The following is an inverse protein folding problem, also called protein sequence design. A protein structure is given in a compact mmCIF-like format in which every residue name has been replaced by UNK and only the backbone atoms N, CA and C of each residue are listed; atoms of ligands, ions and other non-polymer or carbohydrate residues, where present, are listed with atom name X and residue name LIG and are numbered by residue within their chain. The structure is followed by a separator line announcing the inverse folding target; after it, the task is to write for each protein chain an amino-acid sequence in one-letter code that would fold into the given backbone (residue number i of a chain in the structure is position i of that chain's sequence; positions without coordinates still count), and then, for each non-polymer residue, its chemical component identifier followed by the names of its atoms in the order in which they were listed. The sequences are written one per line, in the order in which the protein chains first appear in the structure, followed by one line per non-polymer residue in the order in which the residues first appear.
data_IF_792198745122
#
_entry.id   IF_792198745122
#
_cell.length_a   1.000
_cell.length_b   1.000
_cell.length_c   1.000
_cell.angle_alpha   90.00
_cell.angle_beta   90.00
_cell.angle_gamma   90.00
#
_symmetry.space_group_name_H-M   'P 1'
#
loop_
_entity.id
_entity.type
_entity.pdbx_description
1 polymer ?
#
# COMPACT_ATOMS: atom_id res chain seq x y z
N UNK A 1 -57.69 23.00 51.35
CA UNK A 1 -59.39 22.91 51.03
C UNK A 1 -59.49 21.32 49.79
N UNK A 2 -59.15 20.33 49.98
CA UNK A 2 -60.71 19.82 50.39
C UNK A 2 -61.24 19.26 49.65
N UNK A 3 -61.79 18.10 49.34
CA UNK A 3 -62.19 17.17 50.12
C UNK A 3 -62.79 15.47 49.37
N UNK A 4 -62.45 14.46 49.37
CA UNK A 4 -62.68 13.15 49.77
C UNK A 4 -63.75 12.82 48.85
N UNK A 5 -64.31 11.97 48.60
CA UNK A 5 -64.94 10.55 49.25
C UNK A 5 -64.99 9.31 47.71
N UNK A 6 -63.99 8.11 48.17
CA UNK A 6 -64.66 7.26 48.92
C UNK A 6 -66.15 6.26 48.11
N UNK A 7 -65.58 4.96 47.41
CA UNK A 7 -66.86 3.78 47.95
C UNK A 7 -67.42 3.59 46.72
N UNK A 8 -67.99 2.50 46.48
CA UNK A 8 -67.80 1.02 47.19
C UNK A 8 -68.21 -0.05 46.22
N UNK A 9 -68.06 -1.27 46.72
CA UNK A 9 -68.06 -2.63 46.33
C UNK A 9 -69.10 -3.07 45.75
N UNK A 10 -69.24 -3.93 44.99
CA UNK A 10 -70.44 -5.46 44.88
C UNK A 10 -69.61 -6.44 44.36
N UNK A 11 -69.60 -7.38 45.05
CA UNK A 11 -69.91 -8.96 44.55
C UNK A 11 -70.77 -9.27 43.12
N UNK A 12 -70.50 -10.26 42.49
CA UNK A 12 -70.98 -11.31 42.30
C UNK A 12 -70.64 -12.68 40.77
N UNK A 13 -69.98 -13.62 40.91
CA UNK A 13 -70.34 -14.80 40.79
C UNK A 13 -69.54 -15.20 39.16
N UNK A 14 -68.96 -16.06 39.20
CA UNK A 14 -68.65 -17.02 38.24
C UNK A 14 -69.79 -17.49 37.95
N UNK A 15 -70.00 -17.98 36.37
CA UNK A 15 -69.82 -19.44 36.05
C UNK A 15 -69.22 -19.88 34.93
N UNK A 16 -68.46 -20.92 34.93
CA UNK A 16 -68.16 -22.43 33.96
C UNK A 16 -67.79 -21.93 33.04
N UNK A 17 -66.65 -22.76 32.59
CA UNK A 17 -66.23 -23.58 31.28
C UNK A 17 -66.80 -23.08 29.83
N UNK A 18 -66.23 -22.93 28.85
CA UNK A 18 -66.86 -22.92 27.99
C UNK A 18 -65.52 -22.88 26.57
N UNK A 19 -65.03 -24.38 26.02
CA UNK A 19 -64.12 -24.70 25.23
C UNK A 19 -63.07 -24.02 24.50
N UNK A 20 -62.31 -23.77 24.36
CA UNK A 20 -60.92 -22.82 23.29
C UNK A 20 -61.52 -24.05 21.94
N UNK A 21 -61.10 -23.07 21.32
CA UNK A 21 -61.13 -23.70 20.02
C UNK A 21 -59.84 -23.95 19.79
N UNK A 22 -59.67 -25.01 18.81
CA UNK A 22 -58.20 -25.91 19.27
C UNK A 22 -57.48 -24.56 18.10
N UNK A 23 -56.15 -24.57 18.69
CA UNK A 23 -55.14 -23.75 17.52
C UNK A 23 -54.60 -24.42 16.41
N UNK A 24 -55.24 -24.45 15.52
CA UNK A 24 -54.77 -24.98 14.19
C UNK A 24 -53.38 -23.94 13.91
N UNK A 25 -52.35 -24.40 14.45
CA UNK A 25 -50.59 -24.17 14.14
C UNK A 25 -50.41 -23.53 13.00
N UNK A 26 -50.31 -22.37 12.91
CA UNK A 26 -49.71 -21.95 11.36
C UNK A 26 -48.29 -22.65 10.89
N UNK A 27 -48.59 -23.20 9.76
CA UNK A 27 -46.88 -24.07 9.36
C UNK A 27 -46.02 -23.15 9.73
N UNK A 28 -44.69 -24.23 10.74
CA UNK A 28 -43.50 -23.29 10.67
C UNK A 28 -42.67 -23.13 9.59
N UNK A 29 -42.79 -21.76 9.98
CA UNK A 29 -42.39 -21.02 8.11
C UNK A 29 -40.88 -21.38 7.66
N UNK A 30 -41.15 -21.34 6.59
CA UNK A 30 -40.32 -21.19 5.51
C UNK A 30 -39.60 -20.26 5.86
N UNK A 31 -39.41 -19.25 7.20
CA UNK A 31 -38.43 -18.47 7.58
C UNK A 31 -36.99 -19.09 8.07
N UNK A 32 -37.39 -20.41 9.07
CA UNK A 32 -36.30 -20.57 9.27
C UNK A 32 -34.92 -21.03 8.29
N UNK A 33 -35.48 -21.79 7.05
CA UNK A 33 -34.92 -22.65 6.09
C UNK A 33 -33.79 -21.44 5.21
N UNK A 34 -34.70 -20.29 4.90
CA UNK A 34 -34.02 -19.44 4.50
C UNK A 34 -32.62 -18.59 5.38
N UNK A 35 -33.12 -18.51 6.94
CA UNK A 35 -32.27 -18.09 7.47
C UNK A 35 -30.79 -18.88 8.00
N UNK A 36 -31.10 -20.48 7.58
CA UNK A 36 -29.73 -21.43 7.98
C UNK A 36 -29.31 -21.56 6.60
N UNK A 37 -29.96 -21.15 5.60
CA UNK A 37 -29.34 -21.08 4.29
C UNK A 37 -28.06 -19.88 4.29
N UNK A 38 -28.25 -18.67 4.99
CA UNK A 38 -28.10 -17.16 4.84
C UNK A 38 -26.80 -17.29 5.82
N UNK A 39 -26.94 -17.85 7.21
CA UNK A 39 -25.76 -18.29 7.82
C UNK A 39 -25.37 -19.51 7.20
N UNK A 40 -25.03 -20.31 6.31
CA UNK A 40 -24.28 -21.53 5.91
C UNK A 40 -23.40 -20.50 5.05
N UNK A 41 -24.19 -19.81 3.80
CA UNK A 41 -23.32 -18.88 3.20
C UNK A 41 -22.29 -17.75 3.81
N UNK A 42 -22.74 -16.85 4.64
CA UNK A 42 -21.74 -16.01 5.40
C UNK A 42 -20.69 -17.09 6.07
N UNK A 43 -20.50 -18.15 6.76
CA UNK A 43 -19.79 -19.21 7.39
C UNK A 43 -18.94 -19.51 5.99
N UNK A 44 -19.24 -19.88 4.98
CA UNK A 44 -18.61 -20.18 3.39
C UNK A 44 -17.76 -18.93 3.13
N UNK A 45 -18.60 -18.05 3.22
CA UNK A 45 -17.68 -16.69 2.95
C UNK A 45 -16.43 -16.47 3.85
N UNK A 46 -17.09 -16.77 5.62
CA UNK A 46 -15.80 -16.49 5.98
C UNK A 46 -14.66 -17.29 6.67
N UNK A 47 -14.63 -18.65 5.49
CA UNK A 47 -13.68 -19.98 5.38
C UNK A 47 -12.98 -19.51 4.22
N UNK A 48 -12.86 -18.71 3.35
CA UNK A 48 -12.11 -18.67 2.24
C UNK A 48 -11.39 -17.90 2.89
N UNK A 49 -10.12 -18.02 2.03
CA UNK A 49 -8.92 -16.80 2.16
C UNK A 49 -9.13 -15.37 1.38
N UNK A 50 -9.00 -14.19 1.79
CA UNK A 50 -9.93 -12.75 1.65
C UNK A 50 -9.46 -12.41 0.47
N UNK A 51 -9.98 -12.00 -0.76
CA UNK A 51 -8.97 -10.82 -1.68
C UNK A 51 -8.80 -9.44 -1.22
N UNK A 52 -7.15 -9.07 -1.84
CA UNK A 52 -6.89 -8.26 -1.71
C UNK A 52 -6.63 -7.41 -2.82
N UNK A 53 -7.04 -5.85 -3.29
CA UNK A 53 -7.00 -5.45 -4.67
C UNK A 53 -5.90 -4.81 -4.56
N UNK A 54 -4.95 -4.93 -5.60
CA UNK A 54 -3.91 -4.68 -5.96
C UNK A 54 -3.77 -3.56 -7.22
N UNK A 55 -4.02 -2.26 -7.08
CA UNK A 55 -3.67 -1.14 -8.00
C UNK A 55 -2.13 -1.08 -8.69
N UNK A 56 -2.08 -0.93 -10.00
CA UNK A 56 -0.77 -0.95 -10.52
C UNK A 56 0.22 -2.29 -10.08
N UNK A 57 -0.37 -3.21 -10.31
CA UNK A 57 -0.05 -4.64 -9.22
C UNK A 57 1.18 -5.39 -10.43
N UNK A 58 1.37 -4.57 -11.26
CA UNK A 58 2.28 -5.41 -12.36
C UNK A 58 3.42 -4.45 -12.86
N UNK A 59 3.19 -3.57 -11.62
CA UNK A 59 4.44 -2.29 -11.49
C UNK A 59 6.03 -2.59 -10.91
N UNK A 60 6.32 -2.35 -10.74
CA UNK A 60 8.09 -2.67 -9.80
C UNK A 60 7.51 -3.41 -8.58
N UNK A 61 7.32 -2.09 -7.84
CA UNK A 61 6.67 -2.71 -6.53
C UNK A 61 5.26 -3.35 -6.42
N UNK A 62 4.50 -3.18 -6.66
CA UNK A 62 3.08 -4.04 -7.06
C UNK A 62 3.69 -5.64 -7.08
N UNK A 63 4.16 -5.85 -8.49
CA UNK A 63 4.38 -7.31 -8.69
C UNK A 63 5.00 -8.20 -7.77
N UNK A 64 5.97 -7.53 -6.84
CA UNK A 64 6.64 -8.20 -5.95
C UNK A 64 5.45 -8.28 -4.75
N UNK A 65 4.77 -7.05 -4.50
CA UNK A 65 3.80 -7.09 -3.36
C UNK A 65 2.81 -7.95 -3.29
N UNK A 66 2.33 -8.42 -4.74
CA UNK A 66 1.15 -9.30 -4.92
C UNK A 66 1.81 -11.04 -4.92
N UNK A 67 3.12 -11.04 -5.48
CA UNK A 67 3.90 -12.21 -5.11
C UNK A 67 3.61 -12.52 -3.34
N UNK A 68 4.25 -11.50 -3.08
CA UNK A 68 4.07 -11.92 -1.28
C UNK A 68 2.93 -11.98 -0.87
N UNK A 69 2.12 -11.18 -1.24
CA UNK A 69 0.36 -11.50 -0.49
C UNK A 69 0.09 -13.13 -1.32
N UNK A 70 0.30 -14.11 -2.53
CA UNK A 70 0.03 -14.73 -2.54
C UNK A 70 0.77 -16.12 -1.67
N UNK A 71 2.13 -15.72 -1.34
CA UNK A 71 2.68 -16.30 -0.54
C UNK A 71 2.65 -16.19 0.97
N UNK A 72 2.02 -15.31 1.08
CA UNK A 72 1.03 -15.04 2.20
C UNK A 72 -0.03 -15.89 2.40
N UNK A 73 -0.72 -16.26 1.67
CA UNK A 73 -2.09 -16.75 1.54
C UNK A 73 -3.20 -16.04 1.28
N UNK A 74 -3.27 -14.82 0.65
CA UNK A 74 -4.01 -14.20 0.18
C UNK A 74 -4.44 -14.31 -1.22
N UNK A 75 -5.62 -14.38 -1.54
CA UNK A 75 -6.33 -14.35 -2.74
C UNK A 75 -5.77 -12.79 -3.73
N UNK A 76 -5.41 -12.14 -4.51
CA UNK A 76 -4.89 -11.04 -5.33
C UNK A 76 -5.45 -10.97 -6.00
N UNK A 77 -6.81 -9.52 -6.49
CA UNK A 77 -7.08 -9.14 -7.70
C UNK A 77 -5.70 -8.16 -8.24
N UNK A 78 -5.53 -7.98 -9.44
CA UNK A 78 -4.45 -6.98 -9.78
C UNK A 78 -5.51 -5.80 -11.07
N UNK A 79 -5.25 -4.92 -10.84
CA UNK A 79 -5.78 -3.61 -11.59
C UNK A 79 -4.68 -3.10 -11.82
N UNK A 80 -4.09 -3.05 -13.47
CA UNK A 80 -3.15 -2.12 -14.19
C UNK A 80 -3.40 -1.69 -15.72
N UNK A 81 -3.03 -0.43 -15.93
CA UNK A 81 -3.46 -0.38 -17.75
C UNK A 81 -2.60 -0.31 -18.55
N UNK A 82 -1.48 -1.23 -17.55
CA UNK A 82 -0.28 -1.52 -18.60
C UNK A 82 0.79 -0.07 -19.42
N UNK A 83 0.63 0.65 -18.57
CA UNK A 83 0.92 2.42 -19.31
C UNK A 83 2.65 2.17 -18.65
N UNK A 84 2.84 1.22 -17.97
CA UNK A 84 4.29 1.40 -17.81
C UNK A 84 4.88 0.16 -17.60
N UNK A 85 3.76 -1.05 -17.66
CA UNK A 85 3.97 -2.17 -16.82
C UNK A 85 4.15 -3.10 -18.49
N UNK A 86 4.28 -4.47 -18.12
CA UNK A 86 4.11 -5.76 -18.99
C UNK A 86 3.33 -6.67 -18.91
N UNK A 87 2.10 -7.19 -19.73
CA UNK A 87 1.01 -8.35 -19.44
C UNK A 87 1.70 -9.86 -18.42
N UNK A 88 3.10 -9.99 -19.36
CA UNK A 88 3.85 -11.23 -18.88
C UNK A 88 4.37 -10.92 -17.36
N UNK A 89 4.85 -10.20 -16.76
CA UNK A 89 5.01 -9.54 -15.24
C UNK A 89 3.70 -10.61 -14.83
N UNK A 90 2.38 -10.78 -14.94
CA UNK A 90 1.60 -11.61 -14.39
C UNK A 90 1.51 -12.75 -14.48
N UNK A 91 1.96 -13.42 -15.88
CA UNK A 91 2.60 -14.96 -15.33
C UNK A 91 3.78 -15.46 -14.84
N UNK A 92 4.56 -14.47 -14.72
CA UNK A 92 6.26 -14.71 -13.77
C UNK A 92 5.51 -14.60 -12.55
N UNK A 93 4.48 -13.31 -12.17
CA UNK A 93 4.07 -13.43 -10.50
C UNK A 93 3.61 -14.80 -10.53
N UNK A 94 2.10 -15.50 -11.16
CA UNK A 94 2.03 -16.34 -10.98
C UNK A 94 2.97 -17.92 -10.84
N UNK A 95 3.51 -18.31 -11.94
CA UNK A 95 4.87 -19.06 -11.73
C UNK A 95 5.51 -18.77 -10.43
N UNK A 96 5.98 -18.41 -10.18
CA UNK A 96 6.71 -18.32 -9.16
C UNK A 96 5.89 -18.79 -7.04
N UNK A 97 4.62 -17.92 -7.41
CA UNK A 97 3.62 -18.33 -6.72
C UNK A 97 3.40 -19.96 -6.28
N UNK A 98 3.30 -20.42 -7.60
CA UNK A 98 3.05 -21.80 -7.91
C UNK A 98 3.87 -22.60 -7.21
N UNK A 99 5.37 -22.12 -7.44
CA UNK A 99 6.54 -23.10 -6.93
C UNK A 99 6.67 -22.71 -5.82
N UNK A 100 6.27 -21.34 -5.07
CA UNK A 100 6.03 -21.66 -3.68
C UNK A 100 5.24 -22.40 -2.89
N UNK A 101 4.21 -22.68 -3.52
CA UNK A 101 3.07 -23.39 -3.17
C UNK A 101 3.07 -24.61 -3.08
N UNK A 102 3.93 -25.28 -4.24
CA UNK A 102 4.44 -26.62 -4.46
C UNK A 102 5.60 -26.79 -3.51
N UNK A 103 6.20 -26.11 -3.28
CA UNK A 103 7.64 -26.39 -2.19
C UNK A 103 7.21 -26.74 -1.10
N UNK A 104 5.57 -26.00 -0.56
CA UNK A 104 4.95 -25.85 1.03
C UNK A 104 4.31 -26.80 0.99
N UNK A 105 3.77 -27.01 0.08
CA UNK A 105 2.74 -28.13 0.02
C UNK A 105 1.39 -27.71 0.30
N UNK A 106 1.01 -25.97 0.12
CA UNK A 106 -0.18 -25.49 0.46
C UNK A 106 -0.62 -25.17 -1.38
N UNK A 107 -2.07 -25.25 -0.91
CA UNK A 107 -2.82 -25.05 -2.09
C UNK A 107 -2.59 -23.28 -1.86
N UNK A 108 -2.15 -22.94 -3.56
CA UNK A 108 -2.00 -21.51 -4.40
C UNK A 108 -3.28 -20.74 -4.54
N UNK A 109 -3.20 -19.40 -3.70
CA UNK A 109 -4.59 -18.71 -3.87
C UNK A 109 -4.55 -18.24 -5.13
N UNK A 110 -5.78 -18.03 -5.47
CA UNK A 110 -6.19 -16.98 -6.72
C UNK A 110 -5.87 -15.93 -6.87
N UNK A 111 -5.46 -16.17 -8.13
CA UNK A 111 -4.91 -14.14 -8.92
C UNK A 111 -5.20 -14.16 -10.01
N UNK A 112 -5.59 -12.84 -10.37
CA UNK A 112 -6.71 -11.99 -11.34
C UNK A 112 -5.98 -11.21 -11.87
N UNK A 113 -6.06 -11.09 -12.98
CA UNK A 113 -5.88 -9.32 -13.49
C UNK A 113 -6.52 -8.92 -14.42
N UNK A 114 -6.80 -7.85 -13.98
CA UNK A 114 -8.14 -6.77 -14.75
C UNK A 114 -7.33 -5.41 -15.40
N UNK A 115 -6.84 -5.97 -16.96
CA UNK A 115 -6.14 -4.71 -17.38
C UNK A 115 -6.77 -3.64 -17.91
N UNK A 116 -7.34 -2.39 -16.86
CA UNK A 116 -8.05 -1.43 -16.95
C UNK A 116 -7.47 -0.38 -16.23
N UNK A 117 -8.01 0.78 -16.90
CA UNK A 117 -7.32 1.88 -15.64
C UNK A 117 -8.20 2.11 -14.62
N UNK A 118 -7.27 1.89 -12.73
CA UNK A 118 -8.49 2.53 -12.34
C UNK A 118 -9.21 3.42 -11.82
N UNK A 119 -9.26 4.37 -12.87
CA UNK A 119 -10.08 5.89 -12.95
C UNK A 119 -11.21 5.22 -13.51
N UNK A 120 -11.55 4.23 -14.17
CA UNK A 120 -12.59 3.96 -15.51
C UNK A 120 -13.86 3.20 -14.03
N UNK A 121 -14.02 4.64 -13.22
CA UNK A 121 -15.31 4.16 -12.11
C UNK A 121 -16.46 2.92 -12.68
N UNK A 122 -16.93 2.83 -14.06
CA UNK A 122 -17.48 2.11 -14.84
C UNK A 122 -17.17 0.32 -14.86
N UNK A 123 -15.85 0.43 -15.10
CA UNK A 123 -15.00 -1.27 -15.17
C UNK A 123 -14.94 -1.52 -13.62
N UNK A 124 -14.16 -0.32 -12.92
CA UNK A 124 -14.16 -0.45 -11.47
C UNK A 124 -15.09 -1.40 -10.75
N UNK A 125 -16.84 -0.65 -10.70
CA UNK A 125 -17.92 -1.10 -10.39
C UNK A 125 -18.56 -2.47 -10.82
N UNK A 126 -18.00 -2.48 -11.90
CA UNK A 126 -18.77 -4.18 -12.64
C UNK A 126 -17.62 -5.04 -11.92
N UNK A 127 -16.11 -4.87 -12.11
CA UNK A 127 -15.42 -5.83 -11.29
C UNK A 127 -15.80 -5.76 -9.69
N UNK A 128 -15.95 -4.68 -8.73
CA UNK A 128 -16.44 -4.87 -7.58
C UNK A 128 -17.16 -5.46 -7.64
N UNK A 129 -18.12 -5.41 -8.06
CA UNK A 129 -19.94 -5.91 -8.00
C UNK A 129 -19.45 -7.49 -7.86
N UNK A 130 -19.19 -8.16 -8.85
CA UNK A 130 -18.64 -9.89 -8.66
C UNK A 130 -18.07 -10.07 -7.41
N UNK A 131 -17.58 -9.23 -6.33
CA UNK A 131 -17.23 -9.72 -5.16
C UNK A 131 -18.07 -8.85 -4.45
N UNK A 132 -19.42 -8.59 -4.17
CA UNK A 132 -20.08 -8.28 -3.17
C UNK A 132 -21.02 -9.41 -2.43
N UNK A 133 -20.84 -9.14 -0.88
CA UNK A 133 -21.72 -10.64 -0.21
C UNK A 133 -23.07 -9.52 0.13
N UNK A 134 -24.20 -10.67 -0.41
CA UNK A 134 -25.25 -10.14 0.28
C UNK A 134 -25.28 -10.06 1.56
N UNK A 135 -26.39 -8.53 1.85
CA UNK A 135 -26.32 -8.38 3.22
C UNK A 135 -27.84 -8.06 3.67
N UNK A 136 -28.38 -8.50 5.07
CA UNK A 136 -29.59 -8.45 5.04
C UNK A 136 -30.24 -7.15 6.03
N UNK A 137 -29.19 -5.93 6.19
CA UNK A 137 -29.38 -4.95 6.11
C UNK A 137 -28.87 -3.93 5.10
N UNK A 138 -28.64 -4.23 3.75
CA UNK A 138 -27.99 -3.06 2.75
C UNK A 138 -26.63 -2.45 3.29
N UNK A 139 -26.19 -2.67 4.18
CA UNK A 139 -25.00 -2.53 4.30
C UNK A 139 -23.99 -3.34 3.03
N UNK A 140 -23.45 -2.16 2.22
CA UNK A 140 -22.53 -3.14 1.41
C UNK A 140 -21.54 -3.90 2.03
N UNK A 141 -21.29 -4.85 1.35
CA UNK A 141 -20.11 -5.92 2.10
C UNK A 141 -19.10 -6.48 1.27
N UNK A 142 -17.79 -7.03 1.07
CA UNK A 142 -17.13 -7.47 -0.51
C UNK A 142 -16.47 -8.58 0.39
N UNK A 143 -16.05 -9.63 -0.40
CA UNK A 143 -14.95 -9.92 -0.35
C UNK A 143 -13.66 -9.86 -0.20
N UNK A 144 -13.27 -8.95 -0.78
CA UNK A 144 -12.16 -7.68 -1.05
C UNK A 144 -11.50 -7.27 0.51
N UNK A 145 -11.00 -7.49 0.81
CA UNK A 145 -10.69 -7.03 2.84
C UNK A 145 -9.95 -5.98 2.90
N UNK A 146 -9.22 -5.71 1.56
CA UNK A 146 -8.67 -4.77 1.67
C UNK A 146 -7.93 -3.85 0.21
N UNK A 147 -7.28 -3.20 -0.29
CA UNK A 147 -6.73 -2.53 -1.06
C UNK A 147 -5.12 -1.66 -1.01
N UNK A 148 -4.14 -1.93 -1.47
CA UNK A 148 -2.79 -1.81 -1.85
C UNK A 148 -3.22 -0.79 -3.33
N UNK A 149 -2.95 0.51 -2.84
CA UNK A 149 -2.86 1.35 -4.08
C UNK A 149 -1.28 1.97 -4.59
N UNK A 150 -0.76 1.16 -5.38
CA UNK A 150 0.31 1.86 -6.32
C UNK A 150 0.21 2.45 -7.12
N UNK A 151 -1.09 2.12 -7.71
CA UNK A 151 -1.04 3.07 -9.65
C UNK A 151 -1.06 4.54 -9.22
N UNK A 152 -0.38 5.59 -9.43
CA UNK A 152 0.75 6.47 -9.83
C UNK A 152 1.33 6.93 -10.73
N UNK A 153 1.47 8.29 -11.36
CA UNK A 153 2.71 8.50 -12.02
C UNK A 153 3.49 9.25 -11.01
N UNK A 154 5.05 8.75 -11.44
CA UNK A 154 6.22 8.93 -10.13
C UNK A 154 7.25 9.28 -10.44
N UNK A 155 7.70 9.98 -11.41
CA UNK A 155 8.77 10.63 -12.14
C UNK A 155 8.78 12.08 -11.67
N UNK A 156 9.70 12.32 -11.09
CA UNK A 156 9.77 14.01 -10.59
C UNK A 156 9.90 14.83 -11.14
N UNK A 157 11.00 14.33 -12.22
CA UNK A 157 11.10 15.78 -13.50
C UNK A 157 9.80 15.73 -14.70
N UNK A 158 9.10 14.97 -15.08
CA UNK A 158 7.88 15.18 -15.46
C UNK A 158 6.81 15.47 -14.68
N UNK A 159 6.79 15.47 -13.43
CA UNK A 159 6.07 16.15 -12.55
C UNK A 159 6.27 17.52 -13.30
N UNK A 160 7.17 18.10 -12.59
CA UNK A 160 7.37 19.74 -13.03
C UNK A 160 7.44 20.31 -14.12
N UNK A 161 7.28 19.36 -14.75
CA UNK A 161 7.51 19.36 -16.60
C UNK A 161 5.55 19.23 -16.57
N UNK A 162 5.04 18.35 -16.30
CA UNK A 162 3.30 18.28 -16.53
C UNK A 162 2.53 18.54 -15.12
N UNK A 163 2.45 19.50 -14.80
CA UNK A 163 2.23 18.99 -13.08
C UNK A 163 0.30 18.72 -13.16
N UNK A 164 -0.08 19.43 -14.33
CA UNK A 164 -1.86 19.13 -14.16
C UNK A 164 -2.03 17.07 -14.37
N UNK A 165 -1.22 16.88 -15.29
CA UNK A 165 -1.26 15.07 -15.77
C UNK A 165 -1.05 14.50 -14.18
N UNK A 166 0.01 15.19 -13.45
CA UNK A 166 -0.29 14.16 -11.81
C UNK A 166 -1.20 14.53 -11.44
N UNK A 167 -2.08 15.85 -11.13
CA UNK A 167 -2.92 16.06 -10.13
C UNK A 167 -4.39 15.73 -10.76
N UNK A 168 -4.32 15.51 -11.89
CA UNK A 168 -5.34 14.61 -12.40
C UNK A 168 -5.93 13.45 -12.22
N UNK A 169 -4.56 12.72 -12.56
CA UNK A 169 -4.04 11.17 -12.34
C UNK A 169 -4.14 10.66 -10.77
N UNK A 170 -3.20 10.97 -10.03
CA UNK A 170 -3.09 11.04 -8.76
C UNK A 170 -4.06 11.51 -7.75
N UNK A 171 -4.57 12.65 -7.83
CA UNK A 171 -5.07 13.19 -6.80
C UNK A 171 -6.90 12.54 -7.08
N UNK A 172 -6.85 13.75 -8.31
CA UNK A 172 -8.62 12.97 -8.78
C UNK A 172 -8.65 12.17 -8.99
N UNK A 173 -7.73 10.93 -9.95
CA UNK A 173 -7.92 9.37 -9.76
C UNK A 173 -8.41 8.60 -8.50
N UNK A 174 -7.47 9.21 -7.18
CA UNK A 174 -7.56 8.70 -6.02
C UNK A 174 -8.95 9.09 -5.54
N UNK A 175 -9.56 10.16 -5.45
CA UNK A 175 -10.96 10.56 -5.16
C UNK A 175 -12.30 9.98 -5.77
N UNK A 176 -12.09 9.57 -6.72
CA UNK A 176 -12.61 9.08 -7.46
C UNK A 176 -13.02 7.34 -7.46
N UNK A 177 -11.82 7.18 -7.22
CA UNK A 177 -11.32 5.09 -6.75
C UNK A 177 -12.00 5.36 -5.12
N UNK A 178 -11.79 5.86 -4.34
CA UNK A 178 -11.81 6.20 -2.99
C UNK A 178 -13.71 5.81 -2.71
N UNK A 179 -14.17 7.07 -3.72
CA UNK A 179 -15.65 7.02 -3.64
C UNK A 179 -16.30 5.87 -4.14
N UNK A 180 -15.66 5.23 -5.09
CA UNK A 180 -16.18 3.96 -5.44
C UNK A 180 -16.10 2.52 -4.75
N UNK A 181 -14.81 2.75 -3.73
CA UNK A 181 -14.58 1.62 -2.74
C UNK A 181 -15.81 2.05 -1.56
N UNK A 182 -15.79 2.63 -1.13
CA UNK A 182 -17.22 3.31 -0.30
C UNK A 182 -18.41 2.45 -0.71
N UNK A 183 -18.88 3.07 -2.13
CA UNK A 183 -20.01 2.39 -2.59
C UNK A 183 -20.28 0.85 -1.86
N UNK A 184 -19.04 -0.51 -2.66
CA UNK A 184 -18.84 -1.69 -2.11
C UNK A 184 -18.46 -2.50 -0.68
N UNK A 185 -18.27 -0.92 0.00
CA UNK A 185 -17.79 -1.33 1.57
C UNK A 185 -16.26 -1.89 2.01
N UNK A 186 -15.58 -1.29 0.96
CA UNK A 186 -14.05 -1.68 1.16
C UNK A 186 -13.21 -0.27 1.57
N UNK A 187 -13.31 -0.81 2.84
CA UNK A 187 -12.53 0.39 3.93
C UNK A 187 -11.02 0.28 3.96
N UNK A 188 -10.75 -0.62 4.19
CA UNK A 188 -9.22 -0.91 4.60
C UNK A 188 -8.45 -0.42 3.38
N UNK A 189 -7.13 0.43 3.33
CA UNK A 189 -6.57 1.29 2.40
C UNK A 189 -5.24 1.17 2.45
N UNK A 190 -4.24 0.50 1.91
CA UNK A 190 -2.73 0.78 2.08
C UNK A 190 -2.23 1.61 1.00
N UNK A 191 -1.96 2.78 1.38
CA UNK A 191 -1.66 3.82 0.07
C UNK A 191 0.26 3.88 0.05
N UNK A 192 0.44 4.05 -1.26
CA UNK A 192 1.91 4.40 -1.77
C UNK A 192 2.18 5.38 -1.60
N UNK A 193 2.80 6.21 -0.29
CA UNK A 193 3.34 7.16 -0.18
C UNK A 193 4.74 7.15 -0.58
N UNK A 194 5.03 8.42 -0.42
CA UNK A 194 6.91 8.71 -0.79
C UNK A 194 7.29 9.48 0.13
N UNK A 195 9.04 9.15 0.81
CA UNK A 195 9.75 10.21 1.30
C UNK A 195 9.94 11.42 0.62
N UNK A 196 9.14 11.74 -0.35
CA UNK A 196 9.27 13.12 -1.19
C UNK A 196 8.32 14.02 -0.22
N UNK A 197 7.45 13.91 0.41
CA UNK A 197 6.15 14.24 1.56
C UNK A 197 7.53 15.28 1.99
N UNK A 198 8.19 15.32 2.42
CA UNK A 198 9.16 15.58 3.61
C UNK A 198 9.98 16.88 3.02
N UNK A 199 10.23 17.01 1.32
CA UNK A 199 10.84 18.39 1.28
C UNK A 199 11.93 18.37 1.37
N UNK A 200 11.85 19.72 1.56
CA UNK A 200 13.59 20.56 2.05
C UNK A 200 13.52 20.19 3.37
N UNK A 201 12.95 19.42 4.47
CA UNK A 201 13.55 18.82 5.46
C UNK A 201 14.24 18.03 5.21
N UNK A 202 14.56 17.18 4.19
CA UNK A 202 15.50 16.52 4.01
C UNK A 202 16.73 16.89 3.72
N UNK A 203 16.86 18.08 3.55
CA UNK A 203 18.24 18.88 3.70
C UNK A 203 18.50 19.44 5.07
N UNK A 204 18.06 19.30 6.11
CA UNK A 204 18.28 19.88 7.40
C UNK A 204 18.83 19.05 8.43
N UNK A 205 19.43 17.90 7.51
CA UNK A 205 20.45 16.85 9.11
C UNK A 205 19.93 16.20 10.41
N UNK A 206 18.18 16.73 9.67
CA UNK A 206 17.70 16.12 10.47
C UNK A 206 16.69 14.55 10.64
N UNK A 207 16.95 13.84 11.00
CA UNK A 207 16.44 12.16 10.83
C UNK A 207 15.02 12.73 10.57
N UNK A 208 14.52 11.81 9.35
CA UNK A 208 13.12 12.26 8.41
C UNK A 208 12.47 10.64 9.39
N UNK A 209 11.42 11.75 10.94
CA UNK A 209 10.69 10.74 11.38
C UNK A 209 9.06 11.25 10.77
N UNK A 210 8.30 10.29 10.99
CA UNK A 210 7.18 10.48 10.56
C UNK A 210 5.92 12.00 11.15
N UNK A 211 6.39 11.91 11.88
CA UNK A 211 5.90 13.73 13.06
C UNK A 211 6.50 14.86 12.27
N UNK A 212 7.63 14.88 11.22
CA UNK A 212 7.73 16.18 10.56
C UNK A 212 6.68 16.35 9.39
N UNK A 213 5.99 15.56 9.42
CA UNK A 213 4.89 15.82 8.21
C UNK A 213 3.69 14.87 8.54
N UNK A 214 2.84 15.79 9.53
CA UNK A 214 1.46 15.00 9.44
C UNK A 214 0.38 15.92 9.66
N UNK A 215 -0.70 15.38 9.19
CA UNK A 215 -2.38 15.30 8.36
C UNK A 215 -3.30 16.00 9.89
N UNK A 216 -2.60 15.58 11.23
CA UNK A 216 -3.63 16.17 12.53
C UNK A 216 -2.76 16.35 13.03
N UNK A 217 -3.08 17.10 14.76
CA UNK A 217 -2.47 17.22 15.58
C UNK A 217 -1.53 16.39 16.09
N UNK A 218 -0.55 16.00 16.50
CA UNK A 218 -0.25 14.90 16.92
C UNK A 218 1.06 15.32 18.45
N UNK A 219 1.42 14.22 19.00
CA UNK A 219 1.78 14.35 20.14
C UNK A 219 2.78 13.71 20.54
N UNK A 220 4.07 13.67 20.35
CA UNK A 220 5.42 12.36 20.52
C UNK A 220 6.47 12.84 21.72
N UNK A 221 6.72 11.83 22.25
CA UNK A 221 7.68 12.41 23.74
C UNK A 221 9.29 12.07 22.52
N UNK A 222 10.06 13.43 22.79
CA UNK A 222 11.35 13.44 22.25
C UNK A 222 12.14 12.77 23.10
N UNK A 223 13.91 12.83 22.47
CA UNK A 223 14.74 12.17 23.41
C UNK A 223 14.90 12.21 24.29
N UNK A 224 14.51 13.76 25.00
CA UNK A 224 14.74 14.15 26.25
C UNK A 224 13.67 13.79 27.16
N UNK A 225 12.91 12.84 26.74
CA UNK A 225 11.29 12.62 27.39
C UNK A 225 10.31 13.99 27.95
N UNK A 226 10.46 15.02 26.65
CA UNK A 226 9.41 16.06 26.68
C UNK A 226 8.83 15.36 25.51
N UNK A 227 7.00 16.01 25.99
CA UNK A 227 6.01 16.09 25.20
C UNK A 227 5.84 17.26 23.97
N UNK A 228 5.96 16.52 23.06
CA UNK A 228 6.36 17.70 22.11
C UNK A 228 4.93 17.55 21.34
N UNK A 229 4.47 18.89 20.68
CA UNK A 229 2.97 18.97 19.84
C UNK A 229 3.35 19.33 18.15
N UNK A 230 3.20 18.21 17.83
CA UNK A 230 3.14 18.82 16.19
C UNK A 230 2.18 19.39 15.84
N UNK A 231 1.82 20.78 14.83
CA UNK A 231 1.03 20.90 14.28
C UNK A 231 0.89 20.39 12.56
N UNK A 232 -0.36 19.97 11.85
CA UNK A 232 -0.60 19.43 10.53
C UNK A 232 -0.16 20.40 10.16
N UNK A 233 0.59 19.89 8.50
CA UNK A 233 0.97 20.25 7.85
C UNK A 233 2.58 19.68 7.09
N UNK A 234 3.30 20.50 5.45
CA UNK A 234 4.38 19.89 6.02
C UNK A 234 5.26 21.06 4.71
N UNK A 235 6.38 21.39 5.09
CA UNK A 235 7.13 22.26 4.60
C UNK A 235 7.95 22.01 3.53
N UNK A 236 8.44 22.73 2.49
CA UNK A 236 9.30 23.02 1.52
C UNK A 236 9.12 21.54 0.48
N UNK A 237 7.87 21.09 0.29
CA UNK A 237 7.70 19.70 -0.95
C UNK A 237 8.48 20.63 -2.28
N UNK A 238 9.42 20.10 -3.06
CA UNK A 238 10.26 20.66 -4.11
C UNK A 238 9.88 20.30 -5.06
N UNK A 239 8.45 19.53 -5.43
CA UNK A 239 8.39 19.08 -6.72
C UNK A 239 6.79 18.51 -6.65
N UNK A 240 5.84 18.44 -7.65
CA UNK A 240 4.41 18.15 -7.64
C UNK A 240 4.28 16.66 -7.49
N UNK A 241 5.31 15.89 -7.43
CA UNK A 241 4.97 14.65 -7.40
C UNK A 241 4.51 14.36 -5.86
N UNK A 242 5.65 15.01 -5.23
CA UNK A 242 5.68 14.92 -3.73
C UNK A 242 4.52 15.80 -2.89
N UNK A 243 3.91 16.67 -4.15
CA UNK A 243 3.14 17.96 -3.54
C UNK A 243 1.63 16.66 -3.69
N UNK A 244 1.81 16.23 -4.84
CA UNK A 244 0.08 14.70 -5.34
C UNK A 244 0.33 13.74 -3.84
N UNK A 245 1.30 12.92 -3.85
CA UNK A 245 1.68 12.37 -2.35
C UNK A 245 0.60 12.81 -1.36
N UNK A 246 1.33 14.18 -0.39
CA UNK A 246 0.91 14.34 0.65
C UNK A 246 -1.10 14.93 0.35
N UNK A 247 -1.07 15.45 -0.76
CA UNK A 247 -2.32 15.79 -1.03
C UNK A 247 -3.45 14.46 -0.59
N UNK A 248 -2.89 13.44 -1.20
CA UNK A 248 -3.51 12.13 -1.11
C UNK A 248 -3.52 11.33 0.17
N UNK A 249 -2.43 11.76 0.95
CA UNK A 249 -2.32 11.62 2.54
C UNK A 249 -3.59 12.20 3.12
N UNK A 250 -3.79 13.88 3.30
CA UNK A 250 -4.28 14.63 3.53
C UNK A 250 -5.61 14.07 3.46
N UNK A 251 -6.68 13.65 1.81
CA UNK A 251 -7.95 13.73 1.58
C UNK A 251 -7.85 11.99 2.07
N UNK A 252 -7.05 11.19 2.56
CA UNK A 252 -7.58 9.95 2.97
C UNK A 252 -7.59 9.95 5.23
N UNK A 253 -6.33 10.82 5.35
CA UNK A 253 -6.57 11.48 6.49
C UNK A 253 -8.25 11.91 7.22
N UNK A 254 -8.92 12.86 6.29
CA UNK A 254 -9.94 13.40 6.82
C UNK A 254 -11.08 12.01 6.00
N UNK A 255 -11.06 11.24 4.94
CA UNK A 255 -12.02 10.25 5.25
C UNK A 255 -11.76 9.70 6.19
N UNK A 256 -10.58 8.79 6.92
CA UNK A 256 -10.77 8.64 7.71
C UNK A 256 -11.17 8.91 9.28
N UNK A 257 -10.88 10.27 9.00
CA UNK A 257 -11.75 11.12 10.24
C UNK A 257 -13.64 11.36 10.05
N UNK A 258 -13.47 11.06 8.79
CA UNK A 258 -15.54 10.99 8.56
C UNK A 258 -15.54 10.24 8.78
N UNK A 259 -15.36 9.23 9.14
CA UNK A 259 -16.01 7.58 9.07
C UNK A 259 -14.98 6.42 9.84
N UNK A 260 -15.18 6.18 10.78
CA UNK A 260 -14.25 5.48 11.54
C UNK A 260 -13.96 4.11 10.92
N UNK A 261 -15.12 3.32 10.38
CA UNK A 261 -14.75 1.90 9.58
C UNK A 261 -13.37 2.21 8.58
N UNK A 262 -13.28 3.15 8.31
CA UNK A 262 -12.16 3.50 7.18
C UNK A 262 -10.93 3.18 8.24
N UNK A 263 -9.72 2.21 7.44
CA UNK A 263 -8.46 1.74 8.38
C UNK A 263 -7.36 2.31 7.26
N UNK A 264 -7.02 3.33 7.34
CA UNK A 264 -6.10 3.58 6.05
C UNK A 264 -4.52 3.72 6.52
N UNK A 265 -3.56 3.67 5.92
CA UNK A 265 -2.28 3.17 6.04
C UNK A 265 -1.48 4.01 5.22
N UNK A 266 -0.63 5.15 5.34
CA UNK A 266 0.05 5.91 4.16
C UNK A 266 1.49 5.72 4.26
N UNK A 267 2.09 4.91 3.05
CA UNK A 267 3.76 3.98 3.89
C UNK A 267 4.86 5.12 3.20
N UNK A 268 5.24 5.79 3.34
CA UNK A 268 6.44 6.67 3.09
C UNK A 268 7.89 5.76 2.10
N UNK A 269 7.51 5.55 0.84
CA UNK A 269 8.74 4.89 0.72
C UNK A 269 10.00 6.00 0.45
N UNK A 270 11.04 5.35 0.92
CA UNK A 270 12.35 6.03 0.25
C UNK A 270 13.12 5.39 -0.84
N UNK A 271 14.06 4.42 -1.26
CA UNK A 271 14.52 4.19 -3.10
C UNK A 271 14.22 2.89 -2.83
N UNK A 272 13.53 2.31 -3.11
CA UNK A 272 12.86 0.87 -3.73
C UNK A 272 14.19 0.38 -5.13
N UNK A 273 15.05 -0.99 -4.66
CA UNK A 273 15.90 -1.54 -5.32
C UNK A 273 15.76 -3.21 -5.29
N UNK A 274 16.66 -3.57 -6.10
CA UNK A 274 16.49 -5.30 -6.14
C UNK A 274 15.88 -6.10 -7.12
N UNK A 275 15.65 -6.96 -6.61
CA UNK A 275 15.01 -7.75 -7.46
C UNK A 275 14.40 -9.39 -6.89
N UNK A 276 13.27 -9.66 -7.28
CA UNK A 276 13.30 -11.11 -6.59
C UNK A 276 14.29 -12.29 -6.65
N UNK A 277 14.80 -12.97 -5.69
CA UNK A 277 15.90 -13.69 -5.90
C UNK A 277 16.24 -14.48 -6.60
N UNK A 278 14.68 -14.99 -7.22
CA UNK A 278 14.26 -16.62 -8.48
C UNK A 278 15.08 -15.51 -10.10
N UNK A 279 15.44 -13.74 -9.92
CA UNK A 279 15.97 -13.46 -11.14
C UNK A 279 14.77 -13.32 -12.06
N UNK A 280 13.37 -13.81 -11.76
CA UNK A 280 12.13 -13.97 -12.76
C UNK A 280 11.49 -12.78 -12.38
N UNK A 281 11.88 -12.27 -11.63
CA UNK A 281 10.89 -10.53 -11.37
C UNK A 281 11.90 -9.94 -10.98
N UNK A 282 11.49 -8.18 -11.54
CA UNK A 282 12.73 -7.53 -10.99
C UNK A 282 11.89 -6.20 -11.59
N UNK A 283 12.67 -4.76 -11.99
CA UNK A 283 12.37 -3.19 -12.36
C UNK A 283 12.52 -3.51 -13.93
N UNK A 284 11.57 -3.68 -14.84
CA UNK A 284 11.04 -3.57 -16.45
C UNK A 284 10.42 -2.64 -16.75
N UNK A 285 10.80 -1.20 -16.48
CA UNK A 285 10.01 0.06 -17.21
C UNK A 285 10.15 -0.16 -18.47
N UNK A 286 8.78 0.35 -19.34
CA UNK A 286 8.19 0.39 -20.50
C UNK A 286 9.31 2.12 -20.97
N UNK A 287 8.77 2.75 -20.21
CA UNK A 287 9.63 4.25 -20.15
C UNK A 287 11.41 4.41 -19.65
N UNK A 288 11.89 5.57 -20.43
CA UNK A 288 12.95 6.03 -19.67
C UNK A 288 13.29 6.18 -18.48
N UNK A 289 14.02 4.72 -17.91
CA UNK A 289 14.27 5.13 -16.76
C UNK A 289 14.94 6.25 -16.00
N UNK A 290 14.76 6.80 -15.10
CA UNK A 290 15.14 8.06 -14.57
C UNK A 290 15.82 7.71 -12.87
N UNK A 291 15.72 6.68 -12.50
CA UNK A 291 16.46 6.27 -11.11
C UNK A 291 17.33 5.26 -11.29
N UNK A 292 18.08 5.45 -10.53
CA UNK A 292 19.76 4.96 -9.87
C UNK A 292 19.93 3.58 -10.52
N UNK A 293 19.24 2.45 -10.46
CA UNK A 293 19.92 1.55 -10.29
C UNK A 293 19.23 1.21 -11.94
N UNK A 294 17.97 1.21 -12.23
CA UNK A 294 17.68 1.06 -14.18
C UNK A 294 18.64 2.05 -14.20
N UNK A 295 19.40 3.03 -14.42
CA UNK A 295 20.44 3.23 -15.17
C UNK A 295 21.93 3.20 -15.59
N UNK A 296 22.28 2.35 -14.22
CA UNK A 296 23.33 1.45 -14.05
C UNK A 296 23.39 0.56 -14.76
N UNK A 297 22.08 -0.30 -14.34
CA UNK A 297 22.11 -1.78 -15.40
C UNK A 297 22.16 -1.46 -17.06
N UNK A 298 21.42 -0.05 -17.71
CA UNK A 298 21.59 0.48 -18.88
C UNK A 298 23.47 0.62 -19.08
N UNK A 299 23.93 0.77 -18.36
CA UNK A 299 25.24 1.51 -18.74
C UNK A 299 25.98 0.13 -18.83
N UNK A 300 25.74 -0.98 -17.71
CA UNK A 300 26.50 -2.17 -17.60
C UNK A 300 26.26 -3.34 -18.44
N UNK A 301 24.85 -2.95 -19.40
CA UNK A 301 24.18 -3.98 -20.47
C UNK A 301 24.36 -2.98 -21.87
N UNK A 302 25.51 -2.05 -21.61
CA UNK A 302 26.23 -1.28 -22.75
C UNK A 302 24.85 -0.33 -23.67
N UNK A 303 23.46 -0.30 -23.28
CA UNK A 303 22.51 0.83 -23.71
C UNK A 303 22.91 2.04 -23.70
N UNK A 304 23.56 2.64 -22.35
CA UNK A 304 24.07 3.80 -22.05
C UNK A 304 25.86 3.86 -22.02
N UNK A 305 26.59 4.98 -22.35
CA UNK A 305 28.15 5.00 -22.43
C UNK A 305 28.74 4.88 -20.81
N UNK A 306 27.92 5.88 -19.90
CA UNK A 306 28.40 6.63 -19.37
C UNK A 306 26.94 6.63 -17.87
N UNK A 307 27.81 6.92 -16.56
CA UNK A 307 26.44 7.41 -15.43
C UNK A 307 26.74 8.35 -15.10
N UNK A 308 25.85 9.26 -15.48
CA UNK A 308 26.02 10.59 -14.88
C UNK A 308 25.86 10.67 -13.27
N UNK A 309 26.42 11.26 -12.34
CA UNK A 309 26.42 11.70 -10.91
C UNK A 309 26.06 12.73 -10.86
N UNK A 310 24.86 13.01 -10.47
CA UNK A 310 24.62 14.57 -10.72
C UNK A 310 24.28 15.13 -8.98
N UNK A 311 25.70 16.29 -9.13
CA UNK A 311 26.18 16.63 -8.07
C UNK A 311 27.07 15.66 -7.22
N UNK A 312 28.49 16.52 -6.93
CA UNK A 312 29.93 15.77 -6.61
C UNK A 312 30.55 16.85 -5.34
N UNK A 313 29.34 17.74 -4.86
CA UNK A 313 29.66 18.88 -4.25
C UNK A 313 28.37 18.81 -2.89
N UNK A 314 27.77 17.59 -3.15
CA UNK A 314 27.22 17.91 -1.67
C UNK A 314 27.72 17.64 -0.37
N UNK A 315 27.29 18.07 0.82
CA UNK A 315 27.92 18.07 2.26
C UNK A 315 27.73 16.33 2.78
N UNK A 316 28.27 15.35 2.16
CA UNK A 316 28.73 13.86 2.36
C UNK A 316 30.06 13.40 2.24
N UNK A 317 30.20 12.49 2.78
CA UNK A 317 31.58 11.85 2.77
C UNK A 317 32.20 11.75 1.78
N UNK A 318 31.94 11.29 0.06
CA UNK A 318 31.94 11.23 -0.88
C UNK A 318 31.72 12.83 -2.04
N UNK A 319 31.00 13.30 -1.47
CA UNK A 319 30.35 14.56 -1.94
C UNK A 319 29.18 14.08 -3.17
N UNK A 320 29.11 12.60 -3.12
CA UNK A 320 27.45 12.75 -3.70
C UNK A 320 26.65 12.63 -2.88
N UNK A 321 25.26 12.55 -3.28
CA UNK A 321 23.59 12.11 -2.65
C UNK A 321 23.62 11.31 -1.78
N UNK A 322 23.30 11.00 -0.59
CA UNK A 322 23.02 9.97 0.09
C UNK A 322 21.56 9.46 0.22
N UNK A 323 21.30 8.60 -0.16
CA UNK A 323 19.46 7.99 -0.07
C UNK A 323 19.65 6.72 0.71
N UNK A 324 18.45 6.51 1.62
CA UNK A 324 18.41 4.91 2.15
C UNK A 324 17.44 4.12 0.82
N UNK A 325 18.42 3.27 0.60
CA UNK A 325 18.15 1.87 -0.25
C UNK A 325 17.77 0.77 0.51
N UNK A 326 15.95 0.57 -0.32
CA UNK A 326 15.11 0.20 0.37
C UNK A 326 15.30 -1.31 -0.63
N UNK A 327 15.49 -2.66 -0.10
CA UNK A 327 14.94 -3.98 -1.26
C UNK A 327 13.35 -4.21 -1.38
N UNK A 328 13.10 -3.93 -2.57
CA UNK A 328 11.61 -4.51 -2.62
C UNK A 328 10.81 -5.40 -2.13
N UNK A 329 11.51 -6.66 -1.73
CA UNK A 329 10.75 -7.28 -1.37
C UNK A 329 10.69 -6.98 0.74
N UNK A 330 11.70 -6.46 0.69
CA UNK A 330 11.41 -5.90 2.16
C UNK A 330 10.14 -4.83 1.99
N UNK A 331 10.11 -4.33 1.38
CA UNK A 331 9.21 -3.21 1.16
C UNK A 331 8.02 -3.66 0.91
N UNK A 332 7.71 -5.19 -0.40
CA UNK A 332 6.69 -5.72 -0.61
C UNK A 332 6.49 -6.46 1.20
N UNK A 333 6.82 -6.91 2.06
CA UNK A 333 6.93 -7.16 3.35
C UNK A 333 6.22 -6.52 4.27
N UNK A 334 6.51 -5.03 4.37
CA UNK A 334 6.21 -3.84 4.78
C UNK A 334 4.64 -3.40 4.52
N UNK A 335 4.24 -3.66 3.35
CA UNK A 335 3.12 -3.79 3.01
C UNK A 335 2.28 -4.47 3.19
N UNK A 336 2.19 -6.01 3.54
CA UNK A 336 1.88 -7.21 3.99
C UNK A 336 1.38 -6.80 5.53
N UNK A 337 2.45 -6.63 6.19
CA UNK A 337 2.75 -5.90 7.64
C UNK A 337 1.62 -4.75 8.03
N UNK A 338 1.58 -3.57 7.06
CA UNK A 338 0.61 -2.59 7.56
C UNK A 338 -0.60 -3.63 7.20
N UNK A 339 -1.23 -4.40 5.84
CA UNK A 339 -2.14 -5.00 5.86
C UNK A 339 -2.78 -5.72 6.94
N UNK A 340 -2.07 -6.09 7.25
CA UNK A 340 -2.25 -7.25 8.66
C UNK A 340 -2.60 -6.15 9.98
N UNK A 341 -1.51 -5.40 10.06
CA UNK A 341 -2.01 -4.73 11.07
C UNK A 341 -3.23 -4.02 11.28
N UNK A 342 -3.74 -3.37 9.70
CA UNK A 342 -4.97 -3.07 9.65
C UNK A 342 -6.11 -3.55 9.75
N UNK A 343 -6.18 -5.08 8.81
CA UNK A 343 -6.98 -6.13 9.50
C UNK A 343 -7.52 -6.83 10.23
N UNK A 344 -6.45 -6.73 11.13
CA UNK A 344 -6.69 -7.30 12.71
C UNK A 344 -7.09 -6.22 13.73
N UNK A 345 -7.01 -4.97 13.19
CA UNK A 345 -7.42 -3.67 14.05
C UNK A 345 -6.05 -3.63 15.46
N UNK A 346 -5.02 -3.66 14.98
CA UNK A 346 -3.44 -3.67 15.95
C UNK A 346 -3.24 -2.17 15.98
N UNK A 347 -3.96 -1.15 15.05
CA UNK A 347 -3.31 0.19 14.61
C UNK A 347 -4.43 1.01 15.74
N UNK A 348 -3.24 1.92 16.30
CA UNK A 348 -4.11 2.89 17.24
C UNK A 348 -5.08 3.64 16.92
N UNK A 349 -4.52 4.11 15.73
CA UNK A 349 -5.55 5.46 14.76
C UNK A 349 -6.04 4.96 13.51
N UNK A 350 -7.18 5.01 13.17
CA UNK A 350 -8.16 4.51 11.69
C UNK A 350 -6.89 5.79 10.08
N UNK A 351 -6.15 6.55 10.70
CA UNK A 351 -5.19 6.60 9.65
C UNK A 351 -4.02 6.84 10.22
N UNK A 352 -2.68 6.32 9.60
CA UNK A 352 -1.29 5.81 10.52
C UNK A 352 -0.58 6.33 8.94
N UNK A 353 0.30 7.13 9.72
CA UNK A 353 1.70 6.94 8.82
C UNK A 353 2.73 6.15 8.76
N UNK A 354 3.68 5.47 8.18
CA UNK A 354 5.12 4.87 8.53
C UNK A 354 5.66 5.13 7.20
N UNK A 355 6.78 5.22 7.67
CA UNK A 355 7.94 5.44 6.62
C UNK A 355 8.82 3.67 6.71
N UNK A 356 9.01 3.09 4.93
CA UNK A 356 9.68 2.27 4.99
C UNK A 356 11.09 2.04 4.09
N UNK A 357 12.17 2.11 5.09
CA UNK A 357 13.01 2.56 4.98
C UNK A 357 14.23 1.02 5.55
N UNK A 358 15.57 1.36 5.06
CA UNK A 358 16.27 0.25 5.97
C UNK A 358 17.00 1.51 7.19
N UNK A 359 17.03 2.71 7.43
CA UNK A 359 17.34 3.89 8.20
C UNK A 359 19.17 3.74 8.14
N UNK A 360 19.44 3.11 7.03
CA UNK A 360 20.72 3.54 6.75
C UNK A 360 21.19 4.17 5.11
N UNK A 361 22.05 5.47 4.82
CA UNK A 361 22.15 5.79 3.99
C UNK A 361 23.29 5.38 3.27
N UNK A 362 23.33 5.25 1.94
CA UNK A 362 24.49 5.02 1.30
C UNK A 362 24.62 5.89 -0.15
N UNK A 363 25.82 6.47 -0.38
CA UNK A 363 25.78 7.44 -1.32
C UNK A 363 25.56 6.99 -2.86
N UNK A 364 25.54 7.73 -3.97
CA UNK A 364 25.07 7.24 -5.17
C UNK A 364 26.91 6.74 -5.69
N UNK A 365 27.81 7.51 -5.32
CA UNK A 365 29.55 6.57 -5.68
C UNK A 365 29.41 4.92 -4.84
N UNK A 366 28.84 4.75 -3.62
CA UNK A 366 28.67 3.34 -2.94
C UNK A 366 28.13 2.61 -3.35
N UNK A 367 26.62 2.66 -4.15
CA UNK A 367 26.03 2.09 -4.74
C UNK A 367 26.70 2.01 -6.34
N UNK A 368 26.67 2.59 -6.90
CA UNK A 368 27.61 2.15 -7.69
C UNK A 368 28.50 1.43 -8.42
N UNK A 369 29.82 1.41 -6.95
CA UNK A 369 30.95 1.11 -6.40
C UNK A 369 30.16 -0.75 -6.33
N UNK A 370 28.93 -0.89 -5.36
CA UNK A 370 28.91 -2.27 -5.37
C UNK A 370 28.31 -2.58 -6.35
N UNK A 371 27.83 -1.96 -7.29
CA UNK A 371 27.08 -2.85 -8.40
C UNK A 371 28.59 -3.37 -9.32
N UNK A 372 29.65 -1.98 -9.71
CA UNK A 372 30.86 -2.57 -10.01
C UNK A 372 31.68 -3.82 -9.86
N UNK A 373 31.57 -4.30 -8.51
CA UNK A 373 32.00 -5.39 -7.71
C UNK A 373 31.39 -6.15 -7.45
N UNK A 374 30.00 -6.27 -7.74
CA UNK A 374 29.36 -7.49 -8.14
C UNK A 374 28.80 -8.10 -9.37
N UNK A 375 29.27 -7.49 -10.63
CA UNK A 375 28.95 -8.09 -11.91
C UNK A 375 30.37 -7.71 -12.46
N UNK A 376 31.61 -7.19 -11.43
CA UNK A 376 32.70 -7.63 -12.23
C UNK A 376 33.99 -6.89 -13.39
N UNK A 377 32.87 -5.90 -13.58
CA UNK A 377 32.91 -4.92 -15.12
C UNK A 377 32.71 -3.35 -14.48
N UNK A 378 33.51 -2.71 -14.95
CA UNK A 378 33.29 -1.24 -14.42
C UNK A 378 32.30 -0.63 -15.28
N UNK A 379 31.80 0.78 -14.35
CA UNK A 379 30.90 1.44 -14.25
C UNK A 379 31.50 2.96 -14.53
N UNK A 380 31.72 3.46 -16.49
CA UNK A 380 31.91 4.37 -16.40
C UNK A 380 30.96 5.97 -15.88
N UNK A 381 31.69 6.70 -15.12
CA UNK A 381 30.87 7.75 -14.41
C UNK A 381 31.43 9.38 -14.71
N UNK A 382 30.77 10.15 -14.99
CA UNK A 382 30.65 11.75 -15.22
C UNK A 382 29.99 11.87 -14.59
N UNK A 383 30.66 13.51 -13.87
CA UNK A 383 30.35 14.49 -13.10
C UNK A 383 29.25 15.33 -13.98
N UNK A 384 27.63 15.24 -13.12
CA UNK A 384 26.88 16.56 -13.49
C UNK A 384 26.32 17.38 -12.62
N UNK A 385 25.71 18.37 -13.04
CA UNK A 385 25.17 19.49 -11.93
C UNK A 385 24.14 18.79 -11.26
N UNK A 386 23.34 19.27 -10.19
CA UNK A 386 22.86 18.79 -9.08
C UNK A 386 21.01 19.19 -10.04
N UNK A 387 20.76 18.14 -9.87
CA UNK A 387 19.05 18.26 -10.39
C UNK A 387 18.08 19.05 -9.79
N UNK A 388 17.36 19.86 -10.47
CA UNK A 388 16.23 20.52 -9.66
C UNK A 388 15.39 20.03 -8.40
N UNK A 389 15.59 19.71 -7.47
CA UNK A 389 14.73 19.25 -6.47
C UNK A 389 15.51 18.16 -5.83
N UNK A 390 16.70 17.95 -6.02
CA UNK A 390 17.30 17.36 -5.56
C UNK A 390 18.01 17.36 -4.17
N UNK A 391 17.99 16.50 -3.31
CA UNK A 391 18.26 17.01 -1.74
C UNK A 391 19.63 16.11 -1.43
N UNK A 392 20.78 16.55 -0.59
CA UNK A 392 21.97 16.09 -0.39
C UNK A 392 21.79 14.55 0.78
N UNK A 393 21.07 14.45 1.62
CA UNK A 393 20.84 13.14 2.10
C UNK A 393 19.35 13.14 2.57
N UNK A 394 19.00 12.01 2.35
CA UNK A 394 17.24 11.14 2.43
C UNK A 394 17.43 9.80 3.31
N UNK A 395 17.08 9.54 4.38
CA UNK A 395 17.09 8.47 4.85
C UNK A 395 15.92 8.65 6.23
N UNK A 396 15.43 7.34 6.52
CA UNK A 396 14.49 6.90 7.16
C UNK A 396 14.51 7.08 8.36
N UNK A 397 13.89 7.56 9.57
CA UNK A 397 13.67 6.85 10.64
C UNK A 397 12.56 5.72 10.71
N UNK A 398 13.28 4.98 11.05
CA UNK A 398 11.96 3.56 11.24
C UNK A 398 11.51 3.17 12.23
N UNK A 399 11.44 3.05 13.51
CA UNK A 399 11.30 3.29 14.97
C UNK A 399 9.71 2.97 14.87
N UNK A 400 8.93 3.45 14.43
CA UNK A 400 7.22 2.92 14.09
C UNK A 400 7.33 2.26 13.47
N UNK A 401 7.78 2.09 12.29
CA UNK A 401 7.30 0.74 11.39
C UNK A 401 7.77 -0.19 12.18
N UNK A 402 8.96 -0.49 12.77
CA UNK A 402 9.62 -1.50 13.42
C UNK A 402 8.62 -2.04 14.92
N UNK A 403 8.05 -0.39 15.59
CA UNK A 403 7.53 -0.98 16.66
C UNK A 403 5.83 -0.89 16.50
N UNK A 404 5.49 -0.84 15.58
CA UNK A 404 3.85 -0.54 15.41
C UNK A 404 3.39 -1.97 14.27
N UNK A 405 4.13 -2.16 13.52
CA UNK A 405 3.71 -2.96 12.05
C UNK A 405 5.07 -4.56 12.51
N UNK A 406 5.95 -4.23 13.23
CA UNK A 406 6.94 -5.91 14.03
C UNK A 406 7.39 -5.74 12.64
N UNK A 407 7.92 -5.06 12.14
CA UNK A 407 8.47 -4.81 10.59
C UNK A 407 9.96 -4.66 10.35
N UNK A 408 11.15 -5.34 9.90
CA UNK A 408 12.24 -4.57 9.81
C UNK A 408 12.71 -5.24 8.31
N UNK A 409 13.57 -4.80 8.05
CA UNK A 409 14.00 -4.97 6.64
C UNK A 409 15.42 -5.83 7.15
N UNK A 410 15.54 -6.99 6.06
CA UNK A 410 16.54 -8.07 6.03
C UNK A 410 17.75 -7.96 5.22
N UNK A 411 17.36 -7.95 4.13
CA UNK A 411 18.36 -7.48 2.96
C UNK A 411 18.80 -6.64 2.55
N UNK A 412 20.20 -6.19 2.69
CA UNK A 412 22.00 -5.53 2.30
C UNK A 412 21.51 -5.14 1.25
N UNK A 413 22.07 -3.80 1.12
CA UNK A 413 22.47 -2.96 -0.58
C UNK A 413 23.37 -4.08 -1.77
N UNK A 414 23.78 -4.99 -1.05
CA UNK A 414 24.81 -6.03 -1.69
C UNK A 414 23.91 -7.15 -2.24
N UNK A 415 23.16 -7.78 -1.49
CA UNK A 415 21.75 -8.47 -1.86
C UNK A 415 20.88 -8.17 -2.91
N UNK A 416 20.88 -6.33 -2.78
CA UNK A 416 19.59 -5.79 -3.84
C UNK A 416 20.44 -6.26 -5.31
N UNK A 417 21.50 -5.42 -5.28
CA UNK A 417 22.62 -5.51 -6.46
C UNK A 417 22.89 -7.31 -6.50
N UNK A 418 23.62 -8.14 -5.95
CA UNK A 418 23.05 -9.48 -6.45
C UNK A 418 21.96 -10.01 -6.97
N UNK A 419 21.29 -9.42 -6.44
CA UNK A 419 19.58 -10.49 -7.03
C UNK A 419 19.41 -9.66 -8.25
N UNK A 420 19.77 -7.69 -8.59
CA UNK A 420 19.79 -7.84 -9.90
C UNK A 420 20.33 -8.14 -11.16
N UNK A 421 21.81 -8.49 -10.72
CA UNK A 421 22.85 -9.33 -11.65
C UNK A 421 22.01 -10.85 -11.99
N UNK A 422 21.37 -11.32 -10.77
CA UNK A 422 20.82 -12.68 -11.33
C UNK A 422 19.77 -12.41 -11.92
N UNK A 423 18.58 -11.48 -12.31
CA UNK A 423 17.52 -10.67 -12.90
C UNK A 423 18.11 -10.86 -14.66
N UNK A 424 19.34 -10.32 -13.95
CA UNK A 424 19.84 -9.87 -15.78
C UNK A 424 20.28 -11.03 -16.41
N UNK A 425 21.02 -12.13 -15.79
CA UNK A 425 21.57 -12.79 -16.41
C UNK A 425 20.39 -14.25 -16.62
N UNK A 426 19.43 -14.57 -15.66
CA UNK A 426 18.16 -14.66 -16.27
C UNK A 426 16.84 -14.59 -17.42
N UNK A 427 17.35 -13.07 -17.49
CA UNK A 427 16.43 -12.29 -18.59
C UNK A 427 17.29 -12.68 -20.22
N UNK A 428 18.78 -12.86 -19.91
CA UNK A 428 19.84 -12.88 -20.97
C UNK A 428 19.93 -11.63 -21.35
N UNK A 429 19.88 -10.71 -20.13
CA UNK A 429 20.45 -8.91 -20.44
C UNK A 429 21.99 -8.91 -20.43
N UNK A 430 22.25 -9.95 -19.31
CA UNK A 430 23.50 -9.85 -19.17
C UNK A 430 24.59 -9.87 -20.71
N UNK A 431 25.50 -8.77 -20.46
CA UNK A 431 26.62 -8.24 -22.10
C UNK A 431 28.08 -9.03 -21.95
#
# INVERSE_FOLDING_TARGET
MGSRSQSDASRASTPSESESPDFVGTPATQSSVLFDHFDELLHRFSSESPYILVTGGLGFIGSHTSLELLKASYNVIIIDNLSNSFENVFDRIQLLAQEFHERNRSKMPELRLHAHDYRDTKALRSLLGDFQIPSRWGIPKSKIAGVIHFAAHKAVEESIQQPLKYYANNVGGLVDFTTTLEEFGIKTFIFSSSATVYGTLATSDLPLKEELCVHRKEVYTDQAGTARVVQPGCTGITNPYGRTKWMCEAILADLAASDSEWTVVALRYFNPIGCDSSGILGEDPRQVPTNLLPVVVKVLTGQYAELSIFGNNWDTDDGTAVRDFIHVTDLARGHIAALKASTEGQLTENFRTFNLGTGSGHSVLEVANTMEAVFSKPIPKKAADRRAGDVGSCVAVVDRSRDELQWKTEKSLKDACEDICNFLDVSGLSA
#
